data_IF_265030022102
#
_entry.id   IF_265030022102
#
_cell.length_a   1.000
_cell.length_b   1.000
_cell.length_c   1.000
_cell.angle_alpha   90.00
_cell.angle_beta   90.00
_cell.angle_gamma   90.00
#
_symmetry.space_group_name_H-M   'P 1'
#
loop_
_entity.id
_entity.type
_entity.pdbx_description
1 polymer ?
#
# COMPACT_ATOMS: atom_id res chain seq x y z
N UNK A 1 11.13 -2.15 -7.41
CA UNK A 1 10.49 -3.63 -6.73
C UNK A 1 11.54 -3.46 -5.68
N UNK A 2 10.04 -4.28 -4.68
CA UNK A 2 10.23 -3.83 -3.22
C UNK A 2 10.07 -5.30 -2.79
N UNK A 3 10.86 -6.00 -2.45
CA UNK A 3 10.86 -7.26 -1.94
C UNK A 3 11.72 -7.59 -0.34
N UNK A 4 11.38 -6.54 0.08
CA UNK A 4 12.30 -6.54 1.52
C UNK A 4 11.62 -5.68 2.42
N UNK A 5 11.86 -6.06 4.26
CA UNK A 5 11.11 -5.17 4.70
C UNK A 5 12.11 -4.38 5.00
N UNK A 6 12.91 -3.60 4.69
CA UNK A 6 13.83 -2.31 4.77
C UNK A 6 13.60 -2.22 3.57
N UNK A 7 13.55 -2.41 2.22
CA UNK A 7 13.27 -1.76 0.96
C UNK A 7 11.77 -1.24 1.63
N UNK A 8 10.54 -1.68 2.25
CA UNK A 8 9.43 -1.05 2.24
C UNK A 8 9.61 0.21 3.19
N UNK A 9 10.37 0.07 4.76
CA UNK A 9 10.57 1.06 5.21
C UNK A 9 11.16 2.24 4.50
N UNK A 10 12.11 1.82 3.41
CA UNK A 10 12.55 3.15 2.87
C UNK A 10 11.64 3.85 2.35
N UNK A 11 10.74 2.83 1.44
CA UNK A 11 10.00 4.04 0.66
C UNK A 11 8.39 4.18 0.88
N UNK A 12 8.14 3.99 2.02
CA UNK A 12 7.43 4.57 3.20
C UNK A 12 7.83 5.77 3.90
N UNK A 13 9.30 5.90 3.99
CA UNK A 13 9.72 7.28 4.86
C UNK A 13 10.06 8.58 3.80
N UNK A 14 10.57 7.78 2.84
CA UNK A 14 10.31 8.54 1.55
C UNK A 14 8.69 9.35 1.23
N UNK A 15 8.02 8.59 1.10
CA UNK A 15 6.46 8.61 0.83
C UNK A 15 5.70 9.28 1.78
N UNK A 16 6.40 9.28 3.03
CA UNK A 16 6.17 10.37 4.25
C UNK A 16 6.16 11.64 4.01
N UNK A 17 7.69 12.03 3.12
CA UNK A 17 7.72 13.34 3.27
C UNK A 17 6.95 13.70 1.92
N UNK A 18 6.22 13.33 1.37
CA UNK A 18 5.39 13.81 0.07
C UNK A 18 4.23 14.44 0.51
N UNK A 19 3.35 15.56 0.18
CA UNK A 19 1.75 15.82 0.47
C UNK A 19 0.70 14.52 -0.06
N UNK A 20 1.32 14.34 -0.99
CA UNK A 20 0.06 12.74 -1.50
C UNK A 20 1.43 11.73 -2.11
N UNK A 21 0.63 10.67 -1.87
CA UNK A 21 0.74 9.57 -2.36
C UNK A 21 -0.42 8.86 -3.98
N UNK A 22 -0.10 8.49 -4.94
CA UNK A 22 -1.46 7.18 -5.61
C UNK A 22 -0.93 5.73 -5.11
N UNK A 23 -2.01 5.01 -5.16
CA UNK A 23 -1.56 4.15 -4.62
C UNK A 23 -2.42 3.54 -5.76
N UNK A 24 -2.08 2.18 -5.77
CA UNK A 24 -3.36 0.91 -6.90
C UNK A 24 -2.61 -0.76 -6.32
N UNK A 25 -3.33 -1.47 -6.48
CA UNK A 25 -3.31 -2.88 -5.56
C UNK A 25 -3.47 -4.02 -7.47
N UNK A 26 -2.99 -4.51 -7.11
CA UNK A 26 -3.20 -5.88 -7.98
C UNK A 26 -3.27 -7.41 -7.29
N UNK A 27 -4.33 -7.76 -7.35
CA UNK A 27 -5.03 -8.94 -6.49
C UNK A 27 -5.38 -10.27 -7.31
N UNK A 28 -5.54 -11.13 -7.36
CA UNK A 28 -5.82 -12.67 -7.30
C UNK A 28 -7.50 -12.92 -6.50
N UNK A 29 -8.85 -12.87 -7.23
CA UNK A 29 -9.89 -13.80 -6.79
C UNK A 29 -9.90 -15.04 -7.37
N UNK A 30 -9.63 -15.86 -7.02
CA UNK A 30 -9.45 -17.37 -6.81
C UNK A 30 -10.62 -17.74 -6.28
N UNK A 31 -10.56 -19.45 -5.69
CA UNK A 31 -11.53 -20.15 -4.74
C UNK A 31 -11.33 -19.28 -3.08
N UNK A 32 -11.04 -18.36 -2.99
CA UNK A 32 -10.83 -17.85 -1.71
C UNK A 32 -11.55 -17.06 -1.17
N UNK A 33 -12.04 -16.64 -0.08
CA UNK A 33 -13.01 -15.80 0.64
C UNK A 33 -12.02 -14.53 0.68
N UNK A 34 -11.62 -14.11 0.75
CA UNK A 34 -10.83 -13.03 1.04
C UNK A 34 -9.84 -12.97 -0.61
N UNK A 35 -10.09 -11.68 -1.49
CA UNK A 35 -8.73 -11.04 -2.08
C UNK A 35 -7.43 -11.38 -1.47
N UNK A 36 -6.68 -12.21 -2.47
CA UNK A 36 -5.06 -11.77 -2.18
C UNK A 36 -4.16 -11.24 -2.83
N UNK A 37 -3.72 -10.38 -1.93
CA UNK A 37 -2.73 -9.34 -2.95
C UNK A 37 -1.66 -9.89 -3.52
N UNK A 38 -1.36 -9.00 -4.74
CA UNK A 38 -0.18 -9.97 -5.41
C UNK A 38 0.83 -8.88 -5.98
N UNK A 39 0.64 -7.20 -5.80
CA UNK A 39 1.49 -6.39 -5.76
C UNK A 39 0.49 -5.46 -5.40
N UNK A 40 1.56 -4.62 -4.46
CA UNK A 40 1.01 -2.89 -4.44
C UNK A 40 1.99 -1.88 -4.89
N UNK A 41 1.30 -1.06 -5.89
CA UNK A 41 2.27 0.16 -6.64
C UNK A 41 1.78 1.26 -5.64
N UNK A 42 2.68 2.22 -5.49
CA UNK A 42 2.61 3.26 -5.02
C UNK A 42 3.79 4.47 -5.80
N UNK A 43 3.17 5.35 -5.94
CA UNK A 43 3.94 6.72 -6.88
C UNK A 43 3.73 8.04 -5.01
N UNK A 44 5.09 8.25 -4.99
CA UNK A 44 5.31 9.38 -4.71
C UNK A 44 5.56 10.90 -5.10
N UNK A 45 5.42 10.58 -6.23
CA UNK A 45 5.48 11.94 -7.12
C UNK A 45 6.67 12.31 -7.64
N UNK A 46 7.73 11.12 -7.67
CA UNK A 46 8.93 10.76 -7.77
C UNK A 46 9.51 9.78 -8.30
N UNK A 47 8.99 8.49 -7.46
CA UNK A 47 9.84 7.26 -7.39
C UNK A 47 8.13 6.13 -7.71
N UNK A 48 8.36 5.65 -8.63
CA UNK A 48 6.92 4.40 -8.74
C UNK A 48 8.01 3.03 -8.18
N UNK A 49 7.12 3.07 -7.00
CA UNK A 49 7.91 1.16 -6.24
C UNK A 49 6.68 0.64 -6.37
N UNK A 50 7.24 -0.66 -6.99
CA UNK A 50 6.81 -1.84 -7.09
C UNK A 50 6.72 -2.72 -5.27
N UNK A 51 5.76 -3.27 -5.04
CA UNK A 51 5.98 -4.02 -3.34
C UNK A 51 5.02 -5.45 -3.52
N UNK A 52 6.03 -6.29 -3.91
CA UNK A 52 5.91 -7.85 -3.76
C UNK A 52 5.21 -8.52 -2.22
N UNK A 53 4.33 -8.39 -2.13
CA UNK A 53 3.87 -8.69 -0.92
C UNK A 53 4.04 -10.24 -0.10
N UNK A 54 4.61 -10.90 -0.91
CA UNK A 54 4.97 -12.21 -0.64
C UNK A 54 6.06 -12.60 -0.02
N UNK A 55 7.41 -11.50 0.57
CA UNK A 55 8.61 -11.50 1.10
C UNK A 55 8.36 -10.63 2.16
N UNK A 56 7.04 -9.43 2.32
CA UNK A 56 7.32 -8.55 3.51
C UNK A 56 6.70 -9.44 4.59
N UNK A 57 7.02 -9.31 5.44
CA UNK A 57 6.94 -9.79 6.99
C UNK A 57 5.92 -8.26 7.83
N UNK A 58 7.25 -7.03 7.83
CA UNK A 58 6.66 -6.42 8.70
C UNK A 58 5.82 -4.87 7.98
N UNK A 59 4.36 -4.82 7.78
CA UNK A 59 3.67 -3.96 7.17
C UNK A 59 3.53 -2.62 8.06
N UNK A 60 3.89 -2.67 9.35
CA UNK A 60 4.03 -1.52 10.01
C UNK A 60 3.92 -0.37 9.62
N UNK A 61 5.51 0.13 8.52
CA UNK A 61 5.37 1.43 7.78
C UNK A 61 4.99 1.86 6.67
N UNK A 62 3.96 0.59 5.86
CA UNK A 62 3.21 1.06 5.27
C UNK A 62 1.48 1.55 5.89
N UNK A 63 1.05 0.69 6.85
CA UNK A 63 0.26 1.39 7.39
C UNK A 63 0.42 2.54 8.04
N UNK A 64 1.38 2.84 8.93
CA UNK A 64 1.75 4.24 9.68
C UNK A 64 1.63 5.19 8.34
N UNK A 65 2.02 4.83 7.16
CA UNK A 65 1.69 6.01 5.74
C UNK A 65 0.62 6.05 5.42
N UNK A 66 -0.33 4.83 5.55
CA UNK A 66 -1.88 4.52 4.96
C UNK A 66 -2.84 5.46 6.08
N UNK A 67 -2.54 5.46 7.41
CA UNK A 67 -3.01 6.42 8.42
C UNK A 67 -2.46 7.73 8.72
N UNK A 68 -1.02 8.20 7.75
CA UNK A 68 -0.79 9.41 8.24
C UNK A 68 -1.50 10.44 7.38
N UNK A 69 -2.22 11.73 8.31
CA UNK A 69 -3.05 12.62 7.88
C UNK A 69 -2.23 13.91 7.26
N UNK A 70 -1.33 13.79 7.48
CA UNK A 70 0.03 14.90 6.36
C UNK A 70 -0.30 14.44 5.14
N UNK A 71 -0.20 13.11 4.59
CA UNK A 71 0.01 12.53 3.65
C UNK A 71 -1.76 12.47 2.49
N UNK A 72 -2.30 13.01 1.74
CA UNK A 72 -3.08 12.27 0.68
C UNK A 72 -2.71 11.05 0.37
N UNK A 73 -4.07 10.06 0.06
CA UNK A 73 -3.90 8.78 -0.50
C UNK A 73 -4.43 8.99 -1.86
N UNK A 74 -3.95 8.81 -3.02
CA UNK A 74 -5.12 8.74 -4.13
C UNK A 74 -5.23 7.23 -4.96
N UNK A 75 -6.21 6.97 -4.77
CA UNK A 75 -6.99 5.86 -5.56
C UNK A 75 -7.71 5.97 -6.54
N UNK A 76 -7.96 5.22 -7.68
CA UNK A 76 -8.95 5.30 -8.70
C UNK A 76 -10.00 3.95 -8.79
N UNK A 77 -11.03 4.37 -8.57
CA UNK A 77 -12.54 3.57 -8.48
C UNK A 77 -11.68 2.17 -7.43
N UNK A 78 -11.29 2.69 -6.19
CA UNK A 78 -10.66 1.94 -5.29
C UNK A 78 -11.55 0.96 -4.45
N UNK A 79 -12.63 0.98 -4.84
CA UNK A 79 -13.44 0.19 -3.82
C UNK A 79 -13.33 -1.06 -3.46
N UNK A 80 -12.39 -1.92 -4.24
CA UNK A 80 -11.54 -3.50 -4.24
C UNK A 80 -10.34 -3.05 -3.40
N UNK A 81 -9.24 -2.15 -4.15
CA UNK A 81 -8.34 -1.74 -2.96
C UNK A 81 -8.62 -1.62 -1.38
N UNK A 82 -9.53 -0.56 -1.57
CA UNK A 82 -10.02 -0.86 0.17
C UNK A 82 -10.30 -2.60 0.56
N UNK A 83 -11.55 -3.17 -0.10
CA UNK A 83 -11.37 -4.10 0.34
C UNK A 83 -10.01 -5.33 0.76
N UNK A 84 -8.98 -5.14 -0.03
CA UNK A 84 -7.78 -5.27 -0.16
C UNK A 84 -6.66 -5.01 1.28
N UNK A 85 -7.38 -3.43 1.13
CA UNK A 85 -6.25 -3.18 2.82
C UNK A 85 -6.87 -3.33 3.56
N UNK A 86 -8.30 -3.65 3.93
CA UNK A 86 -8.81 -4.27 4.96
C UNK A 86 -8.66 -5.45 5.56
N UNK A 87 -8.06 -6.79 4.23
CA UNK A 87 -7.91 -7.51 4.56
C UNK A 87 -6.58 -7.86 4.79
N UNK A 88 -5.69 -7.62 4.29
CA UNK A 88 -4.37 -7.42 4.04
C UNK A 88 -3.44 -6.90 5.19
N UNK A 89 -3.95 -5.65 6.17
CA UNK A 89 -3.46 -4.78 7.07
C UNK A 89 -4.47 -4.58 8.26
N UNK A 90 -5.28 -4.92 8.20
CA UNK A 90 -6.70 -4.66 9.36
C UNK A 90 -7.00 -3.40 9.66
N UNK A 91 -6.98 -2.55 8.10
CA UNK A 91 -7.30 -1.05 8.48
C UNK A 91 -7.72 -0.31 6.87
N UNK A 92 -8.29 1.01 6.73
CA UNK A 92 -8.38 1.38 5.90
C UNK A 92 -7.36 2.91 5.81
N UNK A 93 -7.16 2.96 4.52
CA UNK A 93 -6.69 4.42 4.38
C UNK A 93 -7.12 5.89 5.09
N UNK A 94 -6.76 6.66 5.73
CA UNK A 94 -7.76 7.53 6.66
C UNK A 94 -7.69 9.02 4.91
N UNK A 95 -8.80 9.39 5.23
CA UNK A 95 -8.56 10.90 3.96
C UNK A 95 -7.69 11.58 5.03
N UNK A 96 -7.40 12.57 4.60
CA UNK A 96 -6.93 13.74 5.17
C UNK A 96 -7.97 14.94 5.29
#
# INVERSE_FOLDING_TARGET
>A
MITTDDGLRAVCEAASAASAVALDTEFVRTRTYYPQLGLLQLFDGQQVSLIDPLTINDWAPMRDLLLNQDVTKYLHAGSEDLEVFLNAFNLMPQAA
#
